data_IF_204196255669
#
_entry.id   IF_204196255669
#
_cell.length_a   1.000
_cell.length_b   1.000
_cell.length_c   1.000
_cell.angle_alpha   90.00
_cell.angle_beta   90.00
_cell.angle_gamma   90.00
#
_symmetry.space_group_name_H-M   'P 1'
#
loop_
_entity.id
_entity.type
_entity.pdbx_description
1 polymer ?
#
# COMPACT_ATOMS: atom_id res chain seq x y z
N UNK A 1 -19.51 -53.14 70.14
CA UNK A 1 -18.84 -51.72 69.59
C UNK A 1 -17.49 -52.01 68.64
N UNK A 2 -17.58 -51.69 67.45
CA UNK A 2 -16.62 -52.39 66.92
C UNK A 2 -15.20 -50.91 66.90
N UNK A 3 -13.95 -51.06 67.55
CA UNK A 3 -12.99 -50.50 67.19
C UNK A 3 -13.00 -49.84 65.49
N UNK A 4 -13.74 -48.57 65.52
CA UNK A 4 -13.15 -47.72 64.17
C UNK A 4 -11.58 -47.15 64.31
N UNK A 5 -10.69 -48.11 63.53
CA UNK A 5 -9.49 -47.39 63.73
C UNK A 5 -9.65 -46.00 63.48
N UNK A 6 -9.15 -45.20 64.54
CA UNK A 6 -8.66 -44.06 64.34
C UNK A 6 -7.48 -43.39 63.32
N UNK A 7 -6.19 -44.90 62.83
CA UNK A 7 -5.63 -44.69 61.90
C UNK A 7 -6.12 -44.49 60.47
N UNK A 8 -7.15 -45.05 60.07
CA UNK A 8 -7.43 -45.18 58.94
C UNK A 8 -8.45 -43.88 59.00
N UNK A 9 -9.12 -43.35 59.60
CA UNK A 9 -9.37 -41.83 59.45
C UNK A 9 -8.39 -40.70 59.43
N UNK A 10 -7.37 -41.02 59.71
CA UNK A 10 -6.04 -39.83 60.09
C UNK A 10 -5.23 -39.95 58.33
N UNK A 11 -5.58 -41.21 57.77
CA UNK A 11 -4.89 -41.24 56.66
C UNK A 11 -5.60 -40.94 55.33
N UNK A 12 -7.03 -40.85 55.99
CA UNK A 12 -7.90 -40.73 55.14
C UNK A 12 -8.12 -38.67 54.60
N UNK A 13 -8.16 -38.17 56.00
CA UNK A 13 -7.70 -36.64 56.17
C UNK A 13 -6.59 -36.38 55.76
N UNK A 14 -5.39 -36.83 55.51
CA UNK A 14 -3.76 -36.61 55.08
C UNK A 14 -4.29 -36.49 53.37
N UNK A 15 -4.75 -37.39 52.97
CA UNK A 15 -4.93 -37.79 51.22
C UNK A 15 -5.95 -36.97 50.68
N UNK A 16 -6.97 -36.40 51.41
CA UNK A 16 -7.93 -35.20 51.24
C UNK A 16 -7.22 -34.08 50.63
N UNK A 17 -6.18 -33.71 52.22
CA UNK A 17 -5.40 -32.32 51.91
C UNK A 17 -4.42 -32.26 50.47
N UNK A 18 -3.83 -33.40 50.53
CA UNK A 18 -2.92 -33.52 49.73
C UNK A 18 -3.16 -33.13 48.00
N UNK A 19 -4.42 -34.03 47.84
CA UNK A 19 -5.06 -33.28 46.49
C UNK A 19 -6.20 -31.76 46.10
N UNK A 20 -6.10 -31.04 47.30
CA UNK A 20 -6.86 -30.10 47.27
C UNK A 20 -5.48 -28.70 47.29
N UNK A 21 -4.21 -29.28 47.06
CA UNK A 21 -3.45 -28.16 46.32
C UNK A 21 -4.16 -27.89 45.05
N UNK A 22 -5.06 -27.10 44.37
CA UNK A 22 -5.73 -26.69 43.71
C UNK A 22 -4.98 -25.35 43.58
N UNK A 23 -3.61 -25.18 43.03
CA UNK A 23 -2.85 -23.80 42.32
C UNK A 23 -3.96 -22.74 40.95
N UNK A 24 -4.90 -22.43 42.59
CA UNK A 24 -5.46 -21.13 41.52
C UNK A 24 -4.18 -20.05 41.38
N UNK A 25 -3.40 -20.37 40.11
CA UNK A 25 -2.85 -19.27 39.76
C UNK A 25 -4.38 -18.40 39.49
N UNK A 26 -3.98 -17.62 40.11
CA UNK A 26 -4.41 -16.03 40.38
C UNK A 26 -4.61 -15.62 39.07
N UNK A 27 -5.21 -16.09 37.80
CA UNK A 27 -5.10 -15.31 36.93
C UNK A 27 -6.58 -14.77 36.66
N UNK A 28 -6.94 -13.83 37.56
CA UNK A 28 -7.38 -12.68 37.41
C UNK A 28 -6.30 -11.76 36.80
N UNK A 29 -6.24 -12.02 35.64
CA UNK A 29 -5.79 -11.59 34.27
C UNK A 29 -6.68 -10.80 33.93
N UNK A 30 -7.27 -9.51 34.90
CA UNK A 30 -8.14 -8.57 34.65
C UNK A 30 -7.21 -8.21 33.53
N UNK A 31 -7.98 -8.44 32.37
CA UNK A 31 -7.87 -7.91 30.96
C UNK A 31 -8.42 -6.87 30.68
N UNK A 32 -7.44 -6.07 31.15
CA UNK A 32 -7.15 -4.56 30.94
C UNK A 32 -7.10 -4.86 29.26
N UNK A 33 -8.62 -4.99 28.69
CA UNK A 33 -8.30 -4.42 26.70
C UNK A 33 -7.92 -3.14 26.74
N UNK A 34 -6.77 -2.64 27.20
CA UNK A 34 -6.08 -1.72 26.62
C UNK A 34 -6.21 -1.13 25.45
N UNK A 35 -6.64 -0.11 24.77
CA UNK A 35 -7.05 0.72 23.40
C UNK A 35 -5.36 0.22 22.86
N UNK A 36 -5.00 -0.27 21.79
CA UNK A 36 -3.82 -0.70 21.36
C UNK A 36 -3.96 -0.15 20.06
N UNK A 37 -3.07 0.87 19.63
CA UNK A 37 -2.67 1.40 18.12
C UNK A 37 -1.63 0.92 17.38
N UNK A 38 -0.78 0.42 16.31
CA UNK A 38 -0.13 -0.18 15.96
C UNK A 38 0.75 0.66 15.04
N UNK A 39 0.85 2.20 15.20
CA UNK A 39 1.92 2.91 14.62
C UNK A 39 1.96 4.25 15.99
N UNK A 40 1.37 4.12 17.05
CA UNK A 40 1.75 4.59 18.08
C UNK A 40 0.99 6.32 18.08
N UNK A 41 -0.26 6.53 17.43
CA UNK A 41 -0.79 7.47 17.48
C UNK A 41 -1.36 8.27 16.00
N UNK A 42 -0.90 9.09 15.92
CA UNK A 42 -1.26 9.92 15.02
C UNK A 42 -0.58 10.78 13.71
N UNK A 43 -0.22 8.83 12.76
CA UNK A 43 1.27 9.34 11.84
C UNK A 43 0.69 9.04 10.85
N UNK A 44 0.34 9.58 9.83
CA UNK A 44 -0.63 9.90 8.46
C UNK A 44 0.10 9.07 7.59
N UNK A 45 1.55 8.79 7.95
CA UNK A 45 2.60 8.22 6.33
C UNK A 45 2.83 6.68 7.25
N UNK A 46 2.16 6.22 8.24
CA UNK A 46 2.25 4.76 8.78
C UNK A 46 0.58 4.21 8.64
N UNK A 47 0.50 3.00 8.13
CA UNK A 47 -0.87 2.62 8.36
C UNK A 47 -0.79 1.71 9.42
N UNK A 48 -1.84 2.51 10.06
CA UNK A 48 -2.31 1.72 11.68
C UNK A 48 -4.03 1.19 11.93
N UNK A 49 -3.79 -0.07 12.92
CA UNK A 49 -4.66 -0.64 13.22
C UNK A 49 -5.02 -0.28 14.82
N UNK A 50 -6.30 -0.08 14.76
CA UNK A 50 -6.71 0.38 16.49
C UNK A 50 -7.80 -0.93 16.76
N UNK A 51 -7.56 -1.76 17.88
CA UNK A 51 -8.48 -2.28 18.90
C UNK A 51 -8.55 -1.55 20.02
N UNK A 52 -10.12 -1.24 20.24
CA UNK A 52 -10.90 -0.36 21.42
C UNK A 52 -10.99 -1.55 22.36
N UNK A 53 -11.01 -0.73 23.77
CA UNK A 53 -11.17 -1.44 24.61
C UNK A 53 -12.53 -2.31 24.61
N UNK A 54 -13.56 -2.33 23.82
CA UNK A 54 -14.56 -3.14 23.48
C UNK A 54 -14.13 -4.62 22.48
N UNK A 55 -13.13 -3.95 22.24
CA UNK A 55 -12.56 -5.34 20.98
C UNK A 55 -12.97 -4.70 19.54
N UNK A 56 -13.38 -3.99 19.55
CA UNK A 56 -14.06 -3.07 18.15
C UNK A 56 -12.27 -3.00 17.49
N UNK A 57 -12.30 -3.51 16.24
CA UNK A 57 -11.30 -3.18 15.54
C UNK A 57 -11.53 -1.98 14.26
N UNK A 58 -10.70 -1.18 14.42
CA UNK A 58 -10.60 0.05 13.42
C UNK A 58 -9.15 -0.12 12.75
N UNK A 59 -8.93 0.44 11.29
CA UNK A 59 -7.21 0.66 10.56
C UNK A 59 -7.94 2.11 9.94
N UNK A 60 -6.99 2.50 9.50
CA UNK A 60 -6.50 3.88 9.04
C UNK A 60 -7.42 4.00 7.24
N UNK A 61 -7.97 4.48 6.73
CA UNK A 61 -8.40 4.50 5.44
C UNK A 61 -8.94 5.55 5.42
N UNK A 62 -8.30 5.66 3.35
CA UNK A 62 -8.54 6.82 2.63
C UNK A 62 -10.30 6.58 2.34
N UNK A 63 -10.85 8.09 2.68
CA UNK A 63 -12.27 7.93 2.90
C UNK A 63 -12.17 8.55 1.43
N UNK A 64 -11.29 9.45 0.67
CA UNK A 64 -11.70 9.72 -0.74
C UNK A 64 -10.27 10.03 -1.44
N UNK A 65 -9.38 10.05 -2.23
CA UNK A 65 -8.09 10.38 -2.88
C UNK A 65 -7.25 11.24 -2.02
N UNK A 66 -7.77 12.35 -1.24
CA UNK A 66 -7.05 13.66 -0.60
C UNK A 66 -6.89 13.14 0.66
N UNK A 67 -8.20 12.04 1.48
CA UNK A 67 -8.70 12.14 2.46
C UNK A 67 -7.92 11.19 3.46
N UNK A 68 -7.47 11.31 4.39
CA UNK A 68 -7.34 10.20 5.35
C UNK A 68 -7.92 10.06 6.58
N UNK A 69 -8.62 8.78 6.81
CA UNK A 69 -9.25 8.82 8.50
C UNK A 69 -8.09 8.08 9.62
N UNK A 70 -7.85 8.98 10.39
CA UNK A 70 -6.80 8.61 11.26
C UNK A 70 -7.60 8.06 12.43
N UNK A 71 -7.12 6.45 12.68
CA UNK A 71 -7.95 5.92 13.84
C UNK A 71 -6.60 5.69 15.40
N UNK A 72 -6.98 6.73 15.99
CA UNK A 72 -5.85 6.66 17.37
C UNK A 72 -6.12 6.49 18.64
N UNK A 73 -5.23 5.66 19.45
CA UNK A 73 -5.71 5.55 21.32
C UNK A 73 -5.58 6.86 21.72
N UNK A 74 -6.83 6.96 22.73
CA UNK A 74 -6.58 8.20 23.76
C UNK A 74 -6.57 7.53 25.30
N UNK A 75 -5.33 6.86 25.68
CA UNK A 75 -5.28 6.29 27.09
C UNK A 75 -6.28 4.98 26.72
N UNK A 76 -5.76 4.47 28.08
CA UNK A 76 -6.11 2.80 28.05
C UNK A 76 -7.63 2.35 28.04
N UNK A 77 -8.62 2.79 28.34
CA UNK A 77 -10.20 2.47 28.25
C UNK A 77 -10.77 3.86 27.53
N UNK A 78 -10.10 3.52 26.07
CA UNK A 78 -11.17 4.32 24.88
C UNK A 78 -11.25 3.24 23.45
N UNK A 79 -12.44 3.73 22.64
CA UNK A 79 -12.71 2.62 21.65
C UNK A 79 -11.83 3.34 20.52
N UNK A 80 -10.96 4.32 20.56
CA UNK A 80 -10.00 4.97 19.58
C UNK A 80 -10.99 6.10 19.04
N UNK A 81 -10.79 7.26 18.86
CA UNK A 81 -10.88 8.83 18.48
C UNK A 81 -10.58 7.84 16.80
N UNK A 82 -11.27 9.22 15.59
CA UNK A 82 -10.73 9.26 14.47
C UNK A 82 -10.24 11.33 14.33
N UNK A 83 -9.33 10.96 13.51
CA UNK A 83 -8.65 12.51 12.91
C UNK A 83 -9.15 12.42 11.11
N UNK A 84 -9.57 13.19 11.19
CA UNK A 84 -9.55 13.78 9.03
C UNK A 84 -8.19 14.31 9.01
N UNK A 85 -7.63 13.95 8.24
CA UNK A 85 -5.96 14.29 7.57
C UNK A 85 -6.22 14.43 6.59
N UNK A 86 -5.76 15.84 5.77
CA UNK A 86 -5.34 16.10 4.48
C UNK A 86 -4.32 15.87 3.90
N UNK A 87 -3.94 15.14 2.97
CA UNK A 87 -2.97 14.51 2.59
C UNK A 87 -2.38 15.76 1.05
N UNK A 88 -1.75 16.64 0.69
CA UNK A 88 -1.24 17.46 -0.07
C UNK A 88 -1.10 16.34 -1.27
N UNK A 89 -0.42 15.23 -1.72
CA UNK A 89 -0.17 14.41 -2.30
C UNK A 89 -0.71 13.31 -2.40
N UNK A 90 -2.16 13.36 -1.68
CA UNK A 90 -3.04 12.18 -1.77
C UNK A 90 -3.00 11.09 -0.78
N UNK A 91 -4.30 10.36 -0.92
CA UNK A 91 -4.50 9.46 0.36
C UNK A 91 -4.43 7.82 -0.63
N UNK A 92 -3.39 6.80 0.24
CA UNK A 92 -3.36 5.78 -0.78
C UNK A 92 -3.52 4.83 0.06
N UNK A 93 -3.11 3.56 -0.43
CA UNK A 93 -3.52 2.02 0.32
C UNK A 93 -1.81 1.22 0.73
N UNK A 94 -1.37 1.33 1.97
CA UNK A 94 0.05 0.34 2.04
C UNK A 94 -0.79 -0.72 2.81
N UNK A 95 -0.45 -2.05 2.73
CA UNK A 95 -0.53 -3.25 3.34
C UNK A 95 -2.02 -3.07 3.92
N UNK A 96 -3.36 -3.01 3.01
CA UNK A 96 -4.08 -2.89 3.19
C UNK A 96 -4.92 -1.64 4.55
N UNK A 97 -4.08 -0.71 4.33
CA UNK A 97 -4.31 0.16 5.80
C UNK A 97 -3.97 1.84 4.77
N UNK A 98 -4.86 2.77 4.68
CA UNK A 98 -4.46 3.93 4.64
C UNK A 98 -3.33 4.93 4.77
N UNK A 99 -3.00 5.76 4.07
CA UNK A 99 -1.63 6.22 4.66
C UNK A 99 -2.23 7.79 2.81
N UNK A 100 -1.41 9.02 3.84
CA UNK A 100 -0.75 10.07 2.98
C UNK A 100 0.29 9.70 2.33
N UNK A 101 0.32 9.91 1.03
CA UNK A 101 1.41 9.46 -0.15
C UNK A 101 2.29 10.31 -0.04
N UNK A 102 3.52 10.27 0.16
CA UNK A 102 4.80 11.50 -0.31
C UNK A 102 4.74 11.89 -1.26
N UNK A 103 5.60 12.86 -2.23
CA UNK A 103 6.01 13.16 -2.90
C UNK A 103 6.33 12.11 -3.88
N UNK A 104 5.49 12.05 -5.19
CA UNK A 104 5.85 10.58 -6.12
C UNK A 104 5.82 9.85 -5.74
N UNK A 105 4.92 9.03 -4.82
CA UNK A 105 4.13 8.20 -4.03
C UNK A 105 3.73 7.61 -5.27
N UNK A 106 2.84 6.72 -5.93
CA UNK A 106 1.70 6.33 -6.32
C UNK A 106 1.59 5.21 -6.32
N UNK A 107 0.23 5.25 -5.90
CA UNK A 107 -0.47 3.63 -5.40
C UNK A 107 -1.02 2.90 -6.40
N UNK A 108 -0.67 1.38 -6.64
CA UNK A 108 -1.02 0.59 -7.39
C UNK A 108 -2.80 0.83 -7.07
N UNK A 109 -3.24 1.02 -8.57
CA UNK A 109 -4.74 0.68 -8.90
C UNK A 109 -5.55 2.03 -8.81
N UNK A 110 -5.37 3.17 -8.14
CA UNK A 110 -5.91 4.41 -8.12
C UNK A 110 -4.99 5.58 -8.88
N UNK A 111 -5.44 5.95 -10.14
CA UNK A 111 -5.42 6.73 -11.06
C UNK A 111 -5.66 8.26 -10.01
N UNK A 112 -5.04 8.95 -9.22
CA UNK A 112 -4.96 10.17 -8.90
C UNK A 112 -5.53 11.14 -9.67
N UNK A 113 -6.32 11.20 -10.72
CA UNK A 113 -6.22 12.60 -11.84
C UNK A 113 -7.25 11.65 -12.51
N UNK A 114 -8.33 11.85 -12.47
CA UNK A 114 -9.30 11.57 -13.74
C UNK A 114 -9.02 10.57 -14.39
N UNK A 115 -9.49 10.02 -15.58
CA UNK A 115 -9.10 9.08 -16.62
C UNK A 115 -7.66 9.69 -17.23
N UNK A 116 -6.97 8.86 -17.30
CA UNK A 116 -5.87 9.35 -18.18
C UNK A 116 -6.48 9.81 -19.75
N UNK A 117 -7.34 10.49 -19.61
CA UNK A 117 -8.44 10.64 -20.93
C UNK A 117 -7.50 11.08 -22.39
N UNK A 118 -5.97 11.76 -22.35
CA UNK A 118 -5.82 12.38 -23.24
C UNK A 118 -4.23 11.40 -23.29
N UNK A 119 -3.72 10.87 -22.99
CA UNK A 119 -2.41 10.30 -22.35
C UNK A 119 -2.18 8.50 -22.31
N UNK A 120 -1.06 8.46 -22.11
CA UNK A 120 -0.52 6.76 -21.64
C UNK A 120 -0.35 7.31 -20.22
N UNK A 121 -1.23 5.86 -19.15
CA UNK A 121 -0.29 5.98 -18.02
C UNK A 121 1.05 5.35 -17.98
N UNK A 122 1.66 5.46 -17.19
CA UNK A 122 3.40 5.16 -17.17
C UNK A 122 4.12 5.74 -15.96
N UNK A 123 4.38 4.65 -14.78
CA UNK A 123 5.51 4.94 -13.78
C UNK A 123 4.62 5.91 -13.05
N UNK A 124 2.95 6.38 -12.42
CA UNK A 124 1.83 7.01 -11.73
C UNK A 124 1.50 8.20 -12.61
N UNK A 125 2.59 8.04 -13.67
CA UNK A 125 2.14 9.90 -14.29
C UNK A 125 1.58 9.68 -15.60
N UNK A 126 0.22 10.63 -16.19
CA UNK A 126 -0.19 10.49 -17.45
C UNK A 126 0.76 10.90 -18.27
N UNK A 127 1.15 10.48 -19.33
CA UNK A 127 2.23 11.14 -20.52
C UNK A 127 1.27 11.64 -21.72
N UNK A 128 1.53 12.96 -22.21
CA UNK A 128 0.74 13.26 -23.08
C UNK A 128 1.22 12.16 -24.80
N UNK A 129 0.22 12.08 -25.85
CA UNK A 129 0.64 11.04 -26.65
C UNK A 129 1.91 11.95 -27.39
N UNK A 130 2.92 10.82 -27.64
CA UNK A 130 4.46 11.07 -28.64
C UNK A 130 5.40 10.93 -27.11
N UNK A 131 4.90 11.01 -25.87
CA UNK A 131 5.90 11.17 -25.25
C UNK A 131 6.60 9.88 -25.15
N UNK A 132 8.15 10.23 -25.45
CA UNK A 132 9.35 8.74 -25.49
C UNK A 132 9.67 8.52 -24.19
N UNK A 133 10.25 7.58 -23.72
CA UNK A 133 10.71 6.73 -22.26
C UNK A 133 11.86 5.83 -22.89
N UNK A 134 12.93 6.25 -21.87
CA UNK A 134 14.19 5.70 -22.38
C UNK A 134 14.09 4.31 -22.09
N UNK A 135 13.20 3.54 -21.82
CA UNK A 135 13.24 2.01 -22.06
C UNK A 135 13.10 1.95 -23.81
N UNK A 136 12.87 2.88 -24.51
CA UNK A 136 12.73 2.30 -25.73
C UNK A 136 11.19 2.16 -26.00
N UNK A 137 10.13 2.69 -25.14
CA UNK A 137 8.87 2.99 -25.54
C UNK A 137 8.51 4.34 -25.88
N UNK A 138 7.02 4.17 -26.46
CA UNK A 138 6.51 5.70 -26.41
C UNK A 138 4.80 5.70 -26.15
N UNK A 139 4.55 6.59 -25.70
CA UNK A 139 2.82 6.78 -25.67
C UNK A 139 2.45 6.76 -26.95
N UNK A 140 1.33 6.02 -27.60
CA UNK A 140 0.78 5.81 -28.58
C UNK A 140 -0.66 6.63 -28.42
N UNK A 141 -1.56 6.64 -29.64
CA UNK A 141 -2.72 7.34 -29.78
C UNK A 141 -3.51 6.48 -29.43
N UNK A 142 -3.16 5.16 -29.11
CA UNK A 142 -3.86 4.43 -28.66
C UNK A 142 -3.84 4.33 -27.12
N UNK A 143 -3.53 5.15 -26.38
CA UNK A 143 -3.39 5.30 -25.17
C UNK A 143 -2.49 4.40 -23.99
N UNK A 144 -1.71 3.36 -24.95
CA UNK A 144 -0.89 2.29 -24.51
C UNK A 144 0.55 2.70 -24.63
N UNK A 145 1.48 2.12 -24.15
CA UNK A 145 2.66 2.16 -24.36
C UNK A 145 2.80 0.86 -25.43
N UNK A 146 3.99 1.40 -26.34
CA UNK A 146 4.17 0.54 -27.67
C UNK A 146 5.40 0.66 -27.83
N UNK A 147 6.59 -0.06 -27.74
CA UNK A 147 7.96 -0.20 -28.47
C UNK A 147 8.03 0.47 -29.73
N UNK A 148 9.47 1.46 -29.70
CA UNK A 148 9.55 2.20 -30.77
C UNK A 148 10.46 1.12 -31.97
N UNK A 149 9.89 1.62 -33.24
CA UNK A 149 10.53 0.24 -33.94
C UNK A 149 11.77 0.71 -34.24
N UNK A 150 12.95 -0.58 -35.09
CA UNK A 150 14.04 -0.14 -35.92
C UNK A 150 14.07 0.84 -37.25
N UNK A 151 15.14 1.02 -37.67
CA UNK A 151 15.57 1.56 -38.96
C UNK A 151 14.78 0.44 -39.71
N UNK A 152 14.61 1.21 -41.42
CA UNK A 152 13.43 0.09 -42.39
C UNK A 152 11.89 -0.54 -42.13
N UNK A 153 11.69 -0.56 -40.88
CA UNK A 153 10.56 -1.07 -40.18
C UNK A 153 9.57 0.31 -40.72
N UNK A 154 8.36 -0.58 -41.11
CA UNK A 154 6.85 0.59 -41.38
C UNK A 154 6.51 1.40 -40.24
N UNK A 155 6.67 2.42 -40.37
CA UNK A 155 5.83 3.65 -39.22
C UNK A 155 4.81 4.61 -40.12
N UNK A 156 3.67 5.17 -39.36
CA UNK A 156 2.96 5.95 -39.77
C UNK A 156 3.43 7.07 -39.28
N UNK A 157 4.01 7.82 -37.88
CA UNK A 157 4.31 8.65 -37.35
C UNK A 157 6.30 8.53 -36.45
N UNK A 158 6.48 10.09 -36.32
CA UNK A 158 7.85 9.59 -36.33
C UNK A 158 8.30 8.82 -34.71
N UNK A 159 7.25 9.38 -33.86
CA UNK A 159 7.70 8.79 -32.50
C UNK A 159 7.47 6.76 -32.48
N UNK A 160 7.10 6.64 -33.58
CA UNK A 160 7.03 5.20 -33.55
C UNK A 160 8.64 4.69 -33.66
N UNK A 161 9.56 5.53 -34.40
CA UNK A 161 10.78 5.23 -34.78
C UNK A 161 11.79 5.48 -33.63
N UNK A 162 12.78 4.47 -33.35
CA UNK A 162 13.84 5.07 -32.56
C UNK A 162 14.66 6.24 -32.46
N UNK A 163 15.04 6.29 -34.03
CA UNK A 163 15.44 7.86 -34.86
C UNK A 163 14.56 8.61 -34.78
N UNK A 164 13.43 8.91 -34.47
CA UNK A 164 12.51 10.38 -34.24
C UNK A 164 11.87 10.44 -35.85
N UNK A 165 12.66 9.99 -37.10
CA UNK A 165 12.48 9.89 -38.17
C UNK A 165 11.52 8.88 -38.83
N UNK A 166 10.30 9.20 -39.08
CA UNK A 166 9.52 8.42 -40.06
C UNK A 166 9.32 9.25 -41.64
N UNK A 167 10.17 8.35 -42.67
CA UNK A 167 9.93 9.21 -43.71
C UNK A 167 9.52 7.75 -44.99
N UNK A 168 8.75 8.79 -45.62
CA UNK A 168 8.47 7.72 -46.83
C UNK A 168 7.33 6.37 -46.12
N UNK A 169 7.02 6.47 -45.04
CA UNK A 169 6.31 5.30 -43.85
C UNK A 169 7.54 4.39 -43.81
N UNK A 170 8.45 4.67 -43.67
CA UNK A 170 9.78 3.97 -43.26
C UNK A 170 10.59 4.56 -42.67
N UNK A 171 10.86 4.07 -40.75
CA UNK A 171 12.00 4.48 -39.85
C UNK A 171 13.57 4.81 -40.57
N UNK A 172 13.88 5.65 -40.38
CA UNK A 172 15.15 5.96 -41.43
C UNK A 172 16.13 6.14 -40.14
N UNK A 173 17.31 5.86 -40.24
CA UNK A 173 18.36 6.18 -39.23
C UNK A 173 18.80 7.60 -38.98
N UNK A 174 19.16 7.77 -38.06
CA UNK A 174 20.00 9.36 -37.47
C UNK A 174 21.23 9.41 -38.53
N UNK A 175 22.00 8.65 -38.31
CA UNK A 175 22.94 8.41 -39.70
C UNK A 175 22.69 8.88 -41.10
N UNK A 176 21.82 8.36 -41.71
CA UNK A 176 21.29 8.59 -42.81
C UNK A 176 21.00 9.87 -43.38
N UNK A 177 20.19 10.22 -42.45
CA UNK A 177 19.56 11.77 -42.23
C UNK A 177 20.35 13.16 -42.08
N UNK A 178 21.29 12.48 -41.01
CA UNK A 178 22.39 13.29 -41.32
C UNK A 178 23.45 13.71 -41.87
N UNK A 179 23.75 12.81 -43.10
CA UNK A 179 24.55 12.81 -44.17
C UNK A 179 23.73 13.15 -45.27
N UNK A 180 22.09 13.24 -45.50
CA UNK A 180 21.60 13.85 -46.25
C UNK A 180 21.58 15.75 -45.70
N UNK A 181 21.59 16.28 -45.08
CA UNK A 181 21.70 17.30 -44.07
C UNK A 181 23.11 18.13 -44.78
N UNK A 182 24.00 17.10 -44.44
CA UNK A 182 25.18 17.70 -45.10
C UNK A 182 25.68 17.45 -46.82
N UNK A 183 24.66 16.98 -47.62
CA UNK A 183 24.69 17.18 -48.77
C UNK A 183 23.66 18.60 -49.37
N UNK A 184 22.61 18.98 -48.74
CA UNK A 184 22.30 20.28 -48.72
C UNK A 184 23.38 21.33 -48.80
N UNK A 185 24.47 21.31 -47.69
CA UNK A 185 25.14 22.51 -47.78
C UNK A 185 26.79 22.49 -48.65
N UNK A 186 26.50 21.75 -49.43
CA UNK A 186 27.17 21.77 -51.00
C UNK A 186 26.92 22.18 -52.03
#
# INVERSE_FOLDING_TARGET
>A
MKKVDIFFIALLAFGFVAMFRIEFLDVSGNVVSACIDSDNGIDPLIGGNLVGYDEIAKKDTCVNGTTLYEYYCVGDRSNGLVQEIYCENGCGTKNGKGVCLERGEVVLGDSKFGKCTDGCYFDGVCLPIGTRIKDGTYCETTKELEIQLFDEDACFNNFECRSNLCVAGNCVSEEIFNKFLESLNE
#
